data_IF_559204559232
#
_entry.id   IF_559204559232
#
_cell.length_a   1.000
_cell.length_b   1.000
_cell.length_c   1.000
_cell.angle_alpha   90.00
_cell.angle_beta   90.00
_cell.angle_gamma   90.00
#
_symmetry.space_group_name_H-M   'P 1'
#
loop_
_entity.id
_entity.type
_entity.pdbx_description
1 polymer ?
#
# COMPACT_ATOMS: atom_id res chain seq x y z
N UNK A 1 -1.23 6.99 7.60
CA UNK A 1 -0.06 7.60 7.63
C UNK A 1 -0.10 9.19 7.61
N UNK A 2 0.31 9.70 8.44
CA UNK A 2 0.65 11.76 8.66
C UNK A 2 1.66 12.33 8.17
N UNK A 3 1.78 12.85 7.10
CA UNK A 3 2.58 13.57 6.92
C UNK A 3 3.06 14.74 7.25
N UNK A 4 4.09 14.98 7.49
CA UNK A 4 3.83 16.44 8.34
C UNK A 4 5.14 17.28 7.34
N UNK A 5 4.59 18.89 7.50
CA UNK A 5 5.48 19.75 6.51
C UNK A 5 5.87 20.72 7.56
N UNK A 6 7.36 21.00 7.70
CA UNK A 6 7.39 21.60 8.79
C UNK A 6 7.58 23.04 8.27
N UNK A 7 7.33 24.18 8.97
CA UNK A 7 7.49 25.92 8.97
C UNK A 7 8.24 26.31 9.73
N UNK A 8 9.20 27.18 9.05
CA UNK A 8 10.37 27.73 10.52
C UNK A 8 10.66 29.14 10.07
N UNK A 9 10.79 29.75 11.46
CA UNK A 9 11.58 31.29 11.13
C UNK A 9 12.99 31.06 11.07
N UNK A 10 13.42 29.71 11.51
CA UNK A 10 15.10 29.57 11.71
C UNK A 10 15.77 29.24 10.40
N UNK A 11 16.92 29.70 9.95
CA UNK A 11 17.73 29.15 9.09
C UNK A 11 18.63 28.10 9.14
N UNK A 12 18.60 27.42 10.37
CA UNK A 12 19.62 26.82 11.41
C UNK A 12 19.99 25.38 11.00
N UNK A 13 20.86 24.78 10.57
CA UNK A 13 21.30 23.32 10.39
C UNK A 13 20.76 22.45 11.40
N UNK A 14 20.07 22.96 12.53
CA UNK A 14 19.83 22.45 13.92
C UNK A 14 19.16 20.96 13.75
N UNK A 15 17.96 21.45 12.90
CA UNK A 15 16.95 20.43 12.85
C UNK A 15 16.83 18.73 12.28
N UNK A 16 18.00 18.54 11.38
CA UNK A 16 17.59 17.89 10.17
C UNK A 16 17.54 16.14 10.89
N UNK A 17 18.95 15.93 11.49
CA UNK A 17 18.99 15.25 11.80
C UNK A 17 18.04 14.25 13.23
N UNK A 18 17.37 15.25 14.20
CA UNK A 18 16.73 14.66 14.95
C UNK A 18 14.95 14.48 14.98
N UNK A 19 14.53 15.07 13.63
CA UNK A 19 13.10 14.77 13.10
C UNK A 19 13.26 13.94 12.15
N UNK A 20 14.10 13.44 11.42
CA UNK A 20 14.06 12.13 10.73
C UNK A 20 13.72 11.12 11.10
N UNK A 21 13.88 10.86 11.92
CA UNK A 21 14.19 9.51 12.82
C UNK A 21 12.78 8.93 13.33
N UNK A 22 11.81 10.14 13.51
CA UNK A 22 10.48 10.29 14.10
C UNK A 22 9.51 10.28 13.55
N UNK A 23 9.49 10.81 12.45
CA UNK A 23 8.18 11.48 12.11
C UNK A 23 8.25 11.10 10.16
N UNK A 24 7.24 11.12 9.83
CA UNK A 24 7.37 11.14 8.59
C UNK A 24 7.19 12.57 7.53
N UNK A 25 8.29 13.23 8.07
CA UNK A 25 9.02 14.52 7.26
C UNK A 25 8.52 14.72 6.11
N UNK A 26 8.03 15.22 5.03
CA UNK A 26 8.01 15.47 3.89
C UNK A 26 8.90 16.67 3.43
N UNK A 27 9.26 17.20 4.24
CA UNK A 27 10.01 18.57 4.14
C UNK A 27 9.70 20.04 5.17
N UNK A 28 10.62 20.53 4.92
CA UNK A 28 10.48 22.08 5.25
C UNK A 28 10.73 23.05 5.04
N UNK A 29 10.16 24.42 5.00
CA UNK A 29 9.66 25.54 4.52
C UNK A 29 10.40 26.80 5.78
N UNK A 30 11.25 27.85 5.25
CA UNK A 30 11.09 28.94 6.29
C UNK A 30 10.48 30.23 5.37
N UNK A 31 10.28 30.68 6.55
CA UNK A 31 9.71 31.91 6.35
C UNK A 31 10.18 33.24 5.86
N UNK A 32 9.92 34.20 5.14
CA UNK A 32 8.61 34.06 4.15
C UNK A 32 8.30 32.52 3.47
N UNK A 33 7.28 32.42 3.69
CA UNK A 33 6.75 31.08 2.49
C UNK A 33 6.94 31.57 1.25
N UNK A 34 7.65 31.21 0.26
CA UNK A 34 7.64 31.50 -0.95
C UNK A 34 6.43 30.03 -2.04
N UNK A 35 5.47 31.01 -2.65
CA UNK A 35 4.48 30.14 -3.56
C UNK A 35 5.05 29.07 -3.66
N UNK A 36 6.12 29.61 -4.80
CA UNK A 36 7.04 28.49 -5.29
C UNK A 36 7.71 27.42 -4.47
N UNK A 37 8.34 27.70 -3.30
CA UNK A 37 9.02 26.38 -3.01
C UNK A 37 7.64 25.26 -2.09
N UNK A 38 6.12 26.10 -1.45
CA UNK A 38 5.46 25.34 -0.94
C UNK A 38 4.74 24.50 -2.29
N UNK A 39 4.29 25.28 -3.43
CA UNK A 39 4.35 24.22 -4.50
C UNK A 39 5.17 22.94 -5.02
N UNK A 40 6.52 23.31 -5.10
CA UNK A 40 7.25 22.61 -5.36
C UNK A 40 7.26 20.98 -4.10
N UNK A 41 7.28 21.40 -2.70
CA UNK A 41 7.15 20.64 -1.60
C UNK A 41 5.87 20.13 -1.68
N UNK A 42 4.85 20.35 -2.13
CA UNK A 42 3.62 19.58 -2.46
C UNK A 42 2.94 18.43 -3.47
N UNK A 43 4.21 18.88 -4.58
CA UNK A 43 4.97 18.39 -5.69
C UNK A 43 5.11 16.84 -5.13
N UNK A 44 6.63 17.54 -4.31
CA UNK A 44 7.01 16.13 -3.80
C UNK A 44 6.15 14.97 -3.20
N UNK A 45 5.67 15.81 -1.98
CA UNK A 45 4.90 15.52 -1.14
C UNK A 45 3.52 14.49 -2.05
N UNK A 46 2.88 14.54 -2.95
CA UNK A 46 2.00 14.19 -3.94
C UNK A 46 3.08 13.43 -4.54
N UNK A 47 3.65 13.38 -5.21
CA UNK A 47 4.44 12.28 -5.62
C UNK A 47 5.09 11.00 -4.75
N UNK A 48 5.33 11.40 -3.14
CA UNK A 48 5.54 10.31 -2.30
C UNK A 48 4.32 9.63 -1.45
N UNK A 49 3.27 10.41 -1.63
CA UNK A 49 1.55 10.19 -1.44
C UNK A 49 1.26 9.38 -2.25
N UNK A 50 1.80 9.56 -4.01
CA UNK A 50 0.59 9.18 -4.92
C UNK A 50 1.53 8.12 -6.25
N UNK A 51 3.58 8.37 -5.52
CA UNK A 51 3.51 7.22 -6.06
C UNK A 51 3.30 5.73 -5.57
N UNK A 52 1.85 5.69 -5.98
CA UNK A 52 1.31 3.94 -5.48
C UNK A 52 2.44 3.23 -6.41
N UNK A 53 3.06 2.62 -5.09
CA UNK A 53 3.80 1.56 -5.27
C UNK A 53 3.46 0.63 -6.37
N UNK A 54 4.37 0.09 -7.47
CA UNK A 54 3.36 -0.97 -8.30
C UNK A 54 3.98 -1.74 -8.89
N UNK A 55 3.35 -2.67 -9.24
CA UNK A 55 4.06 -3.96 -9.73
C UNK A 55 4.04 -3.51 -11.16
N UNK A 56 5.72 -4.23 -11.21
CA UNK A 56 5.77 -4.35 -13.11
C UNK A 56 6.09 -6.09 -13.52
N UNK A 57 4.57 -6.07 -14.18
CA UNK A 57 4.50 -7.36 -14.93
C UNK A 57 5.13 -8.37 -15.60
N UNK A 58 5.47 -8.77 -16.01
CA UNK A 58 5.84 -9.74 -17.32
C UNK A 58 5.38 -10.45 -17.51
N UNK A 59 4.62 -10.75 -18.61
CA UNK A 59 3.29 -11.98 -19.02
C UNK A 59 3.42 -11.87 -20.60
N UNK A 60 3.58 -12.85 -21.15
CA UNK A 60 3.36 -13.34 -23.12
C UNK A 60 4.12 -12.35 -23.90
N UNK A 61 5.21 -11.81 -23.26
CA UNK A 61 6.02 -11.18 -24.13
C UNK A 61 5.86 -9.53 -23.97
N UNK A 62 4.89 -8.93 -22.90
CA UNK A 62 4.19 -7.54 -22.76
C UNK A 62 4.49 -7.51 -21.12
N UNK A 63 5.53 -6.23 -21.05
CA UNK A 63 5.55 -5.31 -19.58
C UNK A 63 5.15 -4.64 -19.57
N UNK A 64 3.88 -4.57 -18.25
CA UNK A 64 2.79 -3.53 -17.91
C UNK A 64 3.46 -3.50 -16.30
N UNK A 65 2.75 -1.92 -16.34
CA UNK A 65 2.78 -1.54 -15.15
C UNK A 65 1.25 -1.52 -14.15
N UNK A 66 1.14 -2.18 -13.60
CA UNK A 66 0.01 -2.17 -12.50
C UNK A 66 -0.03 -0.98 -10.92
N UNK A 67 -0.89 -0.10 -10.72
CA UNK A 67 -0.35 0.48 -9.29
C UNK A 67 -0.96 -0.16 -8.14
N UNK A 68 0.03 -0.75 -7.25
CA UNK A 68 -1.03 -1.66 -6.17
C UNK A 68 -2.31 -1.32 -5.61
N UNK A 69 -2.58 0.57 -5.54
CA UNK A 69 -3.78 0.45 -5.22
C UNK A 69 -5.05 0.10 -6.43
N UNK A 70 -4.64 -0.47 -7.70
CA UNK A 70 -5.33 -0.82 -8.47
C UNK A 70 -5.71 -2.05 -8.87
N UNK A 71 -5.11 -3.22 -8.05
CA UNK A 71 -4.93 -4.45 -7.29
C UNK A 71 -5.83 -4.66 -6.01
N UNK A 72 -6.99 -5.44 -6.10
CA UNK A 72 -7.72 -5.95 -5.44
C UNK A 72 -7.58 -7.01 -4.89
N UNK A 73 -7.24 -8.28 -5.09
CA UNK A 73 -6.63 -9.42 -4.65
C UNK A 73 -5.88 -10.16 -5.97
N UNK A 74 -4.72 -10.66 -5.50
CA UNK A 74 -4.35 -12.31 -5.99
C UNK A 74 -4.40 -13.47 -5.40
N UNK A 75 -4.71 -14.04 -6.21
CA UNK A 75 -5.03 -15.23 -6.19
C UNK A 75 -4.33 -16.46 -6.61
N UNK A 76 -3.93 -17.71 -6.34
CA UNK A 76 -3.10 -18.56 -6.62
C UNK A 76 -3.80 -19.43 -7.25
N UNK A 77 -4.29 -20.03 -8.41
CA UNK A 77 -5.27 -21.10 -8.80
C UNK A 77 -3.99 -22.17 -9.62
N UNK A 78 -3.91 -23.48 -9.32
CA UNK A 78 -3.47 -24.01 -9.54
C UNK A 78 -1.74 -23.77 -9.75
N UNK A 79 -1.44 -23.73 -10.91
CA UNK A 79 0.19 -23.35 -11.85
C UNK A 79 -0.03 -21.95 -11.56
N UNK A 80 -0.78 -20.51 -11.66
CA UNK A 80 -1.03 -19.53 -11.92
C UNK A 80 -1.45 -18.57 -10.80
N UNK A 81 -0.71 -17.40 -10.96
CA UNK A 81 -1.49 -16.68 -10.50
C UNK A 81 -2.33 -15.43 -11.09
N UNK A 82 -3.43 -15.17 -10.78
CA UNK A 82 -4.64 -14.25 -11.05
C UNK A 82 -4.63 -13.18 -10.40
N UNK A 83 -4.43 -11.84 -10.76
CA UNK A 83 -3.60 -10.54 -10.61
C UNK A 83 -5.33 -10.13 -10.75
N UNK A 84 -6.65 -9.61 -9.84
CA UNK A 84 -7.83 -9.32 -9.49
C UNK A 84 -7.35 -7.93 -9.70
N UNK A 85 -7.70 -7.12 -10.59
CA UNK A 85 -7.70 -5.50 -10.79
C UNK A 85 -8.96 -4.80 -10.57
N UNK A 86 -9.36 -3.30 -10.41
CA UNK A 86 -10.31 -3.13 -10.77
C UNK A 86 -10.87 -2.70 -12.19
N UNK A 87 -9.82 -3.01 -13.34
CA UNK A 87 -9.85 -3.14 -14.98
C UNK A 87 -10.15 -4.20 -15.12
N UNK A 88 -9.87 -5.26 -14.64
CA UNK A 88 -10.03 -6.99 -15.39
C UNK A 88 -8.87 -7.42 -14.35
N UNK A 89 -8.41 -8.84 -15.34
CA UNK A 89 -7.43 -9.96 -14.71
C UNK A 89 -5.84 -10.03 -14.97
N UNK A 90 -5.03 -10.03 -14.33
CA UNK A 90 -3.62 -10.56 -15.28
C UNK A 90 -3.70 -11.80 -14.89
N UNK A 91 -3.36 -13.11 -15.54
CA UNK A 91 -2.88 -14.33 -15.38
C UNK A 91 -0.99 -14.26 -15.26
N UNK A 92 -0.37 -14.70 -14.53
CA UNK A 92 1.19 -14.68 -14.74
C UNK A 92 1.63 -16.08 -13.84
N UNK A 93 2.50 -16.79 -14.59
CA UNK A 93 3.36 -18.14 -13.71
C UNK A 93 4.54 -17.62 -12.90
N UNK A 94 3.99 -17.31 -11.91
CA UNK A 94 4.67 -16.84 -10.62
C UNK A 94 4.33 -17.40 -9.32
N UNK A 95 5.19 -18.11 -7.94
CA UNK A 95 4.42 -17.84 -6.58
C UNK A 95 4.02 -16.71 -5.84
N UNK A 96 2.49 -17.12 -4.99
CA UNK A 96 2.05 -16.01 -4.54
C UNK A 96 2.83 -15.33 -3.35
N UNK A 97 3.91 -16.34 -2.90
CA UNK A 97 5.09 -15.58 -1.53
C UNK A 97 5.88 -14.75 -2.14
N UNK A 98 6.26 -14.55 -3.37
CA UNK A 98 6.92 -13.26 -3.98
C UNK A 98 6.18 -12.30 -3.65
N UNK A 99 5.27 -12.37 -4.24
CA UNK A 99 3.89 -11.25 -4.01
C UNK A 99 3.91 -10.48 -2.67
N UNK A 100 3.29 -11.91 -1.94
CA UNK A 100 3.31 -10.99 -0.33
C UNK A 100 4.19 -10.38 0.05
N UNK A 101 5.71 -10.66 -0.21
CA UNK A 101 6.82 -10.08 0.13
C UNK A 101 7.20 -8.88 -0.07
N UNK A 102 6.58 -8.45 -1.59
CA UNK A 102 6.93 -7.24 -2.25
C UNK A 102 5.67 -6.04 -2.11
N UNK A 103 4.32 -7.06 -1.73
CA UNK A 103 3.37 -6.14 -1.21
C UNK A 103 2.74 -6.06 0.15
N UNK A 104 4.08 -6.54 1.24
CA UNK A 104 3.43 -6.50 2.51
C UNK A 104 2.62 -5.35 3.24
N UNK A 105 3.22 -4.34 3.11
CA UNK A 105 2.70 -3.41 3.60
C UNK A 105 1.01 -2.97 3.67
N UNK A 106 0.65 -3.60 1.90
CA UNK A 106 -0.55 -2.75 1.70
C UNK A 106 -1.50 -4.11 2.03
N UNK A 107 -1.07 -5.12 1.20
CA UNK A 107 -1.57 -6.71 1.44
C UNK A 107 -1.68 -7.43 2.40
N UNK A 108 -2.27 -8.50 2.83
CA UNK A 108 -2.65 -9.62 3.53
C UNK A 108 -3.49 -10.77 3.37
N UNK A 109 -1.99 -11.65 3.63
CA UNK A 109 -2.22 -12.61 3.09
C UNK A 109 -3.37 -13.74 3.84
N UNK A 110 -4.57 -14.10 3.58
CA UNK A 110 -5.66 -14.38 4.25
C UNK A 110 -5.57 -16.19 4.10
N UNK A 111 -4.95 -16.20 3.50
CA UNK A 111 -5.11 -18.40 2.82
C UNK A 111 -3.80 -18.28 2.21
N UNK A 112 -3.65 -19.69 1.95
CA UNK A 112 -3.15 -20.27 1.12
C UNK A 112 -2.98 -19.77 0.06
N UNK A 113 -3.70 -19.08 -1.08
CA UNK A 113 -4.12 -19.13 -2.08
C UNK A 113 -4.38 -17.80 -2.51
N UNK A 114 -4.81 -16.98 -1.14
CA UNK A 114 -5.42 -15.59 -1.08
C UNK A 114 -4.18 -14.51 -0.66
N UNK A 115 -4.10 -13.73 -0.86
CA UNK A 115 -3.58 -12.38 -1.11
C UNK A 115 -4.22 -10.88 -1.24
N UNK A 116 -4.78 -10.00 -0.20
CA UNK A 116 -6.04 -9.59 -0.47
C UNK A 116 -5.39 -7.79 0.00
N UNK A 117 -5.29 -6.96 -0.81
CA UNK A 117 -5.51 -5.62 -0.94
C UNK A 117 -6.64 -5.29 0.05
N UNK A 118 -5.75 -4.64 1.49
CA UNK A 118 -6.11 -4.41 2.74
C UNK A 118 -7.30 -2.86 2.54
N UNK A 119 -7.07 -1.93 1.95
CA UNK A 119 -7.78 -0.87 1.51
C UNK A 119 -9.04 -1.33 0.70
N UNK A 120 -9.32 -2.30 0.24
CA UNK A 120 -10.55 -3.20 -0.19
C UNK A 120 -11.41 -4.17 0.93
N UNK A 121 -10.79 -4.35 1.55
CA UNK A 121 -11.32 -5.26 2.88
C UNK A 121 -12.58 -3.95 3.51
N UNK A 122 -13.88 -4.89 3.15
CA UNK A 122 -15.09 -4.14 3.90
C UNK A 122 -15.34 -4.59 4.92
N UNK A 123 -15.12 -5.91 5.34
CA UNK A 123 -15.23 -6.89 6.49
C UNK A 123 -14.18 -7.78 6.34
N UNK A 124 -13.91 -7.92 8.24
CA UNK A 124 -12.88 -9.61 8.11
C UNK A 124 -14.04 -10.77 9.18
N UNK A 125 -13.95 -11.59 8.97
CA UNK A 125 -14.55 -12.56 10.09
C UNK A 125 -13.72 -13.80 9.91
N UNK A 126 -14.00 -14.60 10.51
CA UNK A 126 -13.15 -16.06 11.03
C UNK A 126 -13.24 -17.07 9.66
N UNK A 127 -13.84 -17.21 8.90
CA UNK A 127 -13.93 -17.64 7.44
C UNK A 127 -13.73 -17.03 6.59
N UNK A 128 -13.76 -15.88 6.40
CA UNK A 128 -13.93 -14.71 5.08
C UNK A 128 -13.92 -13.59 5.54
N UNK A 129 -13.27 -13.03 4.11
CA UNK A 129 -13.06 -11.84 4.11
C UNK A 129 -14.36 -11.10 3.02
N UNK A 130 -14.81 -9.95 3.01
CA UNK A 130 -15.76 -9.43 2.25
C UNK A 130 -15.63 -7.90 1.56
N UNK A 131 -15.13 -8.25 0.45
CA UNK A 131 -14.46 -6.73 -0.56
C UNK A 131 -15.63 -5.70 -0.64
N UNK A 132 -14.93 -4.69 -0.58
CA UNK A 132 -16.15 -3.57 -0.93
C UNK A 132 -17.15 -3.77 -2.17
N UNK A 133 -16.55 -4.57 -3.11
CA UNK A 133 -17.67 -4.73 -4.30
C UNK A 133 -18.42 -6.27 -4.01
N UNK A 134 -18.40 -6.45 -2.71
CA UNK A 134 -19.10 -8.06 -2.05
C UNK A 134 -18.33 -9.22 -2.68
N UNK A 135 -17.45 -9.28 -3.06
CA UNK A 135 -16.35 -10.48 -3.42
C UNK A 135 -16.20 -11.35 -2.18
N UNK A 136 -16.30 -12.85 -1.80
CA UNK A 136 -16.10 -13.13 -0.74
C UNK A 136 -14.95 -14.21 -0.95
N UNK A 137 -14.04 -13.61 0.12
CA UNK A 137 -12.81 -14.51 0.06
C UNK A 137 -12.76 -15.56 1.14
N UNK A 138 -11.89 -17.07 1.22
CA UNK A 138 -11.85 -17.61 2.26
C UNK A 138 -10.70 -17.39 3.21
N UNK A 139 -10.72 -17.19 4.84
CA UNK A 139 -9.75 -17.20 5.69
C UNK A 139 -9.32 -18.66 6.01
N UNK A 140 -8.05 -18.62 5.97
CA UNK A 140 -7.88 -19.99 6.31
C UNK A 140 -7.25 -20.24 8.51
N UNK A 141 -8.09 -20.69 9.03
CA UNK A 141 -8.20 -20.43 10.59
C UNK A 141 -7.36 -20.40 11.16
N UNK A 142 -5.83 -20.84 10.74
CA UNK A 142 -4.25 -20.14 11.32
C UNK A 142 -3.86 -19.36 10.80
N UNK A 143 -4.78 -18.60 9.61
CA UNK A 143 -4.10 -16.72 9.44
C UNK A 143 -5.12 -15.89 10.44
N UNK A 144 -6.44 -16.50 10.56
CA UNK A 144 -7.39 -15.57 10.63
C UNK A 144 -6.68 -14.36 11.83
N UNK A 145 -6.27 -14.63 13.14
CA UNK A 145 -5.73 -14.14 14.36
C UNK A 145 -4.63 -12.84 13.86
N UNK A 146 -3.71 -13.22 12.87
CA UNK A 146 -2.49 -12.51 12.68
C UNK A 146 -3.10 -11.54 11.50
N UNK A 147 -4.25 -12.01 10.68
CA UNK A 147 -4.46 -11.27 9.83
C UNK A 147 -5.30 -10.05 9.94
N UNK A 148 -6.36 -10.47 11.19
CA UNK A 148 -7.25 -9.46 11.95
C UNK A 148 -6.26 -8.64 12.37
N UNK A 149 -5.63 -8.78 12.96
CA UNK A 149 -4.12 -7.79 14.03
C UNK A 149 -3.52 -6.89 13.01
N UNK A 150 -2.97 -7.50 11.76
CA UNK A 150 -2.61 -6.97 11.15
C UNK A 150 -3.56 -5.26 10.19
N UNK A 151 -4.54 -6.07 9.94
CA UNK A 151 -5.84 -4.89 9.68
C UNK A 151 -6.43 -4.30 10.07
N UNK A 152 -6.25 -4.39 11.64
CA UNK A 152 -6.55 -3.74 12.56
C UNK A 152 -5.52 -2.59 12.62
N UNK A 153 -4.32 -2.55 12.77
CA UNK A 153 -3.00 -1.85 12.56
C UNK A 153 -2.87 -1.31 11.57
N UNK A 154 -3.14 -1.09 9.99
CA UNK A 154 -3.68 -1.06 8.75
C UNK A 154 -4.56 0.01 9.05
N UNK A 155 -5.77 -0.22 9.63
CA UNK A 155 -6.81 1.17 9.75
C UNK A 155 -6.84 1.91 10.79
N UNK A 156 -6.07 1.82 11.71
CA UNK A 156 -5.03 2.44 12.85
C UNK A 156 -4.34 3.86 12.27
N UNK A 157 -3.76 3.26 11.06
CA UNK A 157 -2.74 3.99 11.19
C UNK A 157 -3.10 5.52 9.58
N UNK A 158 -4.66 5.16 9.35
CA UNK A 158 -4.98 5.52 8.52
C UNK A 158 -6.09 6.76 9.48
N UNK A 159 -6.33 6.58 10.53
CA UNK A 159 -7.14 7.51 11.00
C UNK A 159 -6.41 8.63 11.34
#
# INVERSE_FOLDING_TARGET
QTWFIFVTAYNDKFSEKIFWEKVNLCGFLVKPVRKEHLEKLLDKVREKIFSSEALILQHGGITEKIANSQIRYIESNAHQLLIHTISGEVALYEKLDVYEKKLYKDFLRIHKSFLVNMQYIRRIEMKEVTLQDGTVLPVSKTRYSASRDKYFRYMRAML
#
